data_IF_345706680043
#
_entry.id   IF_345706680043
#
_cell.length_a   1.000
_cell.length_b   1.000
_cell.length_c   1.000
_cell.angle_alpha   90.00
_cell.angle_beta   90.00
_cell.angle_gamma   90.00
#
_symmetry.space_group_name_H-M   'P 1'
#
loop_
_entity.id
_entity.type
_entity.pdbx_description
1 polymer ?
#
# COMPACT_ATOMS: atom_id res chain seq x y z
N UNK A 1 16.49 -4.30 -12.40
CA UNK A 1 16.49 -2.84 -11.61
C UNK A 1 14.64 -2.62 -11.16
N UNK A 2 14.70 -2.74 -10.08
CA UNK A 2 13.37 -2.18 -9.23
C UNK A 2 12.60 -0.68 -10.02
N UNK A 3 11.24 -1.03 -9.87
CA UNK A 3 10.36 -0.34 -10.45
C UNK A 3 10.27 1.17 -9.79
N UNK A 4 10.09 0.64 -8.02
CA UNK A 4 10.04 1.64 -6.95
C UNK A 4 11.38 1.06 -6.01
N UNK A 5 11.72 1.91 -5.81
CA UNK A 5 12.60 1.88 -4.08
C UNK A 5 12.35 2.63 -3.28
N UNK A 6 12.07 2.08 -1.98
CA UNK A 6 11.45 2.81 -0.73
C UNK A 6 12.82 2.76 -0.12
N UNK A 7 13.48 3.97 0.49
CA UNK A 7 14.82 3.90 1.00
C UNK A 7 14.72 4.48 2.91
N UNK A 8 15.23 4.25 3.52
CA UNK A 8 15.63 4.66 4.97
C UNK A 8 14.57 4.65 5.59
N UNK A 9 13.56 3.83 5.90
CA UNK A 9 12.11 3.75 6.10
C UNK A 9 11.98 2.82 7.52
N UNK A 10 11.01 2.88 8.22
CA UNK A 10 11.41 2.05 9.40
C UNK A 10 9.50 1.01 8.60
N UNK A 11 10.15 0.00 8.60
CA UNK A 11 9.40 -1.07 8.05
C UNK A 11 8.25 -1.78 8.93
N UNK A 12 7.00 -1.60 9.41
CA UNK A 12 6.22 -2.46 10.06
C UNK A 12 5.34 -2.93 8.64
N UNK A 13 5.52 -4.94 8.68
CA UNK A 13 5.21 -5.45 7.67
C UNK A 13 3.64 -6.09 7.89
N UNK A 14 2.87 -5.64 9.37
CA UNK A 14 1.68 -6.27 9.44
C UNK A 14 1.78 -7.90 9.62
N UNK A 15 2.67 -8.53 10.06
CA UNK A 15 2.92 -9.45 10.86
C UNK A 15 3.11 -9.49 12.36
N UNK A 16 3.18 -8.78 13.03
CA UNK A 16 3.01 -8.58 14.52
C UNK A 16 4.51 -8.24 15.36
N UNK A 17 5.11 -9.01 13.89
CA UNK A 17 6.89 -8.72 14.63
C UNK A 17 7.10 -7.25 14.70
N UNK A 18 8.08 -6.65 15.81
CA UNK A 18 8.56 -5.62 15.84
C UNK A 18 9.14 -4.99 14.64
N UNK A 19 9.03 -3.65 14.55
CA UNK A 19 9.35 -2.84 13.27
C UNK A 19 10.85 -2.18 13.39
N UNK A 20 11.40 -2.75 12.24
CA UNK A 20 12.93 -2.43 11.84
C UNK A 20 13.00 -1.88 10.66
N UNK A 21 14.53 -1.47 10.57
CA UNK A 21 14.61 -0.57 9.32
C UNK A 21 14.59 -0.95 8.01
N UNK A 22 14.97 -1.05 6.72
CA UNK A 22 15.09 -1.49 6.16
C UNK A 22 14.20 -0.67 4.80
N UNK A 23 14.83 -1.48 3.50
CA UNK A 23 14.63 -0.66 2.65
C UNK A 23 13.28 -1.50 1.55
N UNK A 24 12.87 -0.91 0.60
CA UNK A 24 11.93 -1.89 0.20
C UNK A 24 12.06 -1.52 -1.52
N UNK A 25 12.22 -2.70 -2.30
CA UNK A 25 12.13 -2.57 -3.68
C UNK A 25 10.97 -3.27 -3.78
N UNK A 26 10.58 -2.50 -4.95
CA UNK A 26 9.27 -2.86 -5.85
C UNK A 26 9.32 -3.47 -7.27
N UNK A 27 9.15 -4.50 -7.78
CA UNK A 27 9.37 -5.18 -9.04
C UNK A 27 7.74 -5.49 -10.16
N UNK A 28 7.39 -5.10 -10.68
CA UNK A 28 6.49 -6.09 -11.40
C UNK A 28 5.32 -6.14 -10.59
N UNK A 29 4.87 -5.28 -9.95
CA UNK A 29 3.85 -4.94 -9.36
C UNK A 29 3.75 -5.40 -7.32
N UNK A 30 5.26 -6.14 -7.14
CA UNK A 30 4.80 -6.94 -6.14
C UNK A 30 6.13 -6.58 -5.40
N UNK A 31 6.29 -6.43 -3.69
CA UNK A 31 7.59 -6.11 -3.32
C UNK A 31 8.49 -7.59 -3.67
N UNK A 32 9.58 -6.68 -3.93
CA UNK A 32 10.90 -8.12 -4.58
C UNK A 32 11.72 -8.07 -3.40
N UNK A 33 12.39 -7.21 -2.77
CA UNK A 33 13.35 -7.16 -1.59
C UNK A 33 13.06 -6.48 -0.42
N UNK A 34 13.25 -6.83 0.57
CA UNK A 34 13.15 -6.14 1.65
C UNK A 34 14.57 -5.98 2.48
N UNK A 35 15.24 -5.04 2.67
CA UNK A 35 16.45 -5.49 3.06
C UNK A 35 17.62 -3.95 3.39
N UNK A 36 18.90 -4.39 2.75
CA UNK A 36 19.48 -3.45 2.46
C UNK A 36 19.84 -2.92 0.68
N UNK A 37 19.21 -2.00 0.03
CA UNK A 37 18.84 -2.14 -0.90
C UNK A 37 19.69 -0.51 -1.52
N UNK A 38 20.63 0.27 -0.68
CA UNK A 38 21.34 0.82 -1.06
C UNK A 38 22.17 0.87 -2.27
N UNK A 39 22.25 1.87 -3.09
CA UNK A 39 22.88 1.44 -4.20
C UNK A 39 22.34 0.95 -5.72
N UNK A 40 21.24 0.45 -5.42
CA UNK A 40 20.62 -0.09 -6.17
C UNK A 40 20.13 0.72 -7.12
N UNK A 41 19.86 -0.01 -8.75
CA UNK A 41 18.97 1.05 -10.00
C UNK A 41 17.61 0.46 -9.37
N UNK A 42 16.64 2.12 -9.75
CA UNK A 42 15.37 1.80 -9.92
C UNK A 42 15.12 3.03 -10.63
N UNK A 43 13.98 2.98 -10.88
CA UNK A 43 12.78 3.69 -12.12
C UNK A 43 12.60 5.08 -11.34
N UNK A 44 12.14 4.76 -10.21
CA UNK A 44 11.47 5.64 -9.18
C UNK A 44 12.24 5.43 -7.79
N UNK A 45 12.79 6.24 -7.24
CA UNK A 45 13.30 6.27 -5.56
C UNK A 45 12.54 7.46 -4.86
N UNK A 46 11.88 6.52 -3.84
CA UNK A 46 11.29 7.26 -2.41
C UNK A 46 12.22 7.53 -1.30
N UNK A 47 13.01 8.71 -0.72
CA UNK A 47 13.34 8.88 0.39
C UNK A 47 12.33 8.85 1.54
N UNK A 48 12.42 7.72 2.56
CA UNK A 48 11.80 7.23 3.44
C UNK A 48 11.92 7.85 4.77
N UNK A 49 13.01 8.18 4.84
CA UNK A 49 13.84 8.74 6.34
C UNK A 49 12.76 9.73 6.97
N UNK A 50 12.82 8.47 8.55
CA UNK A 50 11.52 9.31 9.25
C UNK A 50 10.46 8.53 8.99
N UNK A 51 10.20 7.61 7.86
CA UNK A 51 8.69 7.68 7.56
C UNK A 51 8.59 6.01 8.11
N UNK A 52 6.96 5.77 8.26
CA UNK A 52 7.14 4.47 8.15
C UNK A 52 6.71 3.66 7.06
N UNK A 53 6.72 2.72 6.51
CA UNK A 53 6.18 1.82 5.15
C UNK A 53 5.63 0.54 5.75
N UNK A 54 4.69 0.45 5.58
CA UNK A 54 3.36 -0.43 6.09
C UNK A 54 2.71 -1.13 4.48
N UNK A 55 2.09 -2.21 4.58
CA UNK A 55 0.95 -2.13 3.53
C UNK A 55 0.23 -1.67 3.80
N UNK A 56 -0.55 -1.31 2.40
CA UNK A 56 -2.20 -0.25 2.46
C UNK A 56 -2.84 -1.30 3.59
N UNK A 57 -3.61 0.05 4.23
CA UNK A 57 -4.52 -0.36 5.24
C UNK A 57 -5.93 -1.23 4.49
N UNK A 58 -6.66 -1.85 4.95
CA UNK A 58 -7.82 -2.58 4.32
C UNK A 58 -8.41 -2.11 5.30
N UNK A 59 -10.10 -1.66 5.21
CA UNK A 59 -11.14 -1.01 5.21
C UNK A 59 -12.04 -2.56 5.21
N UNK A 60 -12.35 -3.55 6.46
CA UNK A 60 -12.85 -4.21 6.60
C UNK A 60 -14.37 -4.16 6.39
N UNK A 61 -15.21 -2.64 6.21
CA UNK A 61 -16.15 -2.59 6.28
C UNK A 61 -16.91 -1.12 5.83
N UNK A 62 -16.94 -1.40 4.09
CA UNK A 62 -16.73 -0.26 3.52
C UNK A 62 -18.34 -0.08 2.56
N UNK A 63 -18.71 0.99 2.11
CA UNK A 63 -19.72 1.29 0.82
C UNK A 63 -19.46 2.35 0.12
N UNK A 64 -18.12 2.22 -0.36
CA UNK A 64 -17.65 3.16 -0.97
C UNK A 64 -17.27 2.98 -2.50
N UNK A 65 -17.82 1.32 -2.98
CA UNK A 65 -17.78 0.86 -4.19
C UNK A 65 -18.39 1.33 -5.27
N UNK A 66 -19.65 2.37 -4.67
CA UNK A 66 -20.51 3.21 -6.32
C UNK A 66 -19.42 4.06 -6.80
N UNK A 67 -18.66 4.73 -5.61
CA UNK A 67 -17.49 5.95 -6.26
C UNK A 67 -16.45 4.95 -7.34
N UNK A 68 -16.33 4.25 -7.32
CA UNK A 68 -15.17 3.52 -8.31
C UNK A 68 -15.57 3.39 -9.78
N UNK A 69 -16.88 3.82 -10.16
CA UNK A 69 -17.55 4.09 -11.16
C UNK A 69 -17.91 5.93 -11.47
N UNK A 70 -17.59 6.42 -10.53
CA UNK A 70 -17.51 7.54 -11.03
C UNK A 70 -16.25 8.32 -11.79
N UNK A 71 -16.21 9.60 -12.10
CA UNK A 71 -15.27 9.83 -13.05
C UNK A 71 -13.83 10.49 -12.15
N UNK A 72 -13.88 10.07 -10.45
CA UNK A 72 -12.82 10.24 -9.70
C UNK A 72 -12.48 8.38 -8.59
N UNK A 73 -11.35 8.18 -8.64
CA UNK A 73 -10.66 6.93 -7.93
C UNK A 73 -11.36 8.00 -6.15
N UNK A 74 -11.90 6.76 -5.15
CA UNK A 74 -12.31 7.68 -3.88
C UNK A 74 -10.82 8.03 -3.18
N UNK A 75 -10.55 9.32 -3.60
CA UNK A 75 -9.31 9.72 -2.34
C UNK A 75 -9.56 9.97 -1.45
N UNK A 76 -10.49 9.82 -0.91
CA UNK A 76 -10.52 9.78 0.51
C UNK A 76 -9.92 8.96 1.70
N UNK A 77 -10.12 7.35 0.91
CA UNK A 77 -9.58 6.86 1.18
C UNK A 77 -7.69 6.12 0.95
N UNK A 78 -7.96 6.58 -0.14
CA UNK A 78 -6.03 6.96 -0.29
C UNK A 78 -5.21 7.40 0.31
N UNK A 79 -5.73 8.71 0.92
CA UNK A 79 -5.06 9.92 1.26
C UNK A 79 -5.04 9.00 2.63
N UNK A 80 -5.72 8.13 3.62
CA UNK A 80 -5.93 7.75 4.65
C UNK A 80 -4.87 6.53 4.78
N UNK A 81 -4.28 5.90 3.88
CA UNK A 81 -3.77 4.72 3.40
C UNK A 81 -4.38 3.49 3.01
N UNK A 82 -5.76 3.53 2.84
CA UNK A 82 -6.57 2.39 2.60
C UNK A 82 -6.71 2.04 1.12
N UNK A 83 -6.10 1.20 1.12
CA UNK A 83 -5.81 0.60 -0.62
C UNK A 83 -6.65 -0.61 -0.79
N UNK A 84 -7.41 -1.03 0.22
CA UNK A 84 -8.54 -2.27 -0.21
C UNK A 84 -9.45 -1.63 0.47
N UNK A 85 -10.50 -2.27 0.23
CA UNK A 85 -11.89 -2.37 1.15
C UNK A 85 -12.48 -3.77 0.61
N UNK A 86 -13.69 -4.21 1.75
CA UNK A 86 -14.31 -5.31 1.93
C UNK A 86 -15.89 -4.53 1.85
N UNK A 87 -16.93 -4.79 1.07
CA UNK A 87 -17.58 -4.17 0.19
C UNK A 87 -19.34 -5.38 0.77
N UNK A 88 -20.27 -4.59 0.90
CA UNK A 88 -21.35 -5.84 0.74
C UNK A 88 -21.43 -6.10 2.12
N UNK A 89 -20.78 -6.00 3.17
CA UNK A 89 -21.32 -6.42 4.55
C UNK A 89 -22.43 -6.01 4.94
N UNK A 90 -23.16 -5.32 4.53
CA UNK A 90 -25.02 -4.78 5.10
C UNK A 90 -25.83 -5.32 4.26
N UNK A 91 -25.26 -6.03 3.06
CA UNK A 91 -25.86 -6.58 2.09
C UNK A 91 -26.23 -5.63 0.92
N UNK A 92 -26.04 -4.39 0.72
CA UNK A 92 -26.20 -3.63 -0.27
C UNK A 92 -24.66 -3.52 -1.24
N UNK A 93 -24.73 -3.78 -2.23
CA UNK A 93 -23.51 -4.06 -3.16
C UNK A 93 -23.91 -3.58 -4.29
N UNK A 94 -22.90 -3.99 -5.92
CA UNK A 94 -22.82 -3.78 -6.66
C UNK A 94 -22.75 -5.28 -7.40
N UNK A 95 -22.39 -6.48 -6.96
CA UNK A 95 -22.62 -7.45 -7.27
C UNK A 95 -24.32 -8.16 -7.20
N UNK A 96 -24.22 -8.78 -8.63
CA UNK A 96 -25.93 -9.66 -8.46
C UNK A 96 -25.92 -10.53 -7.41
N UNK A 97 -26.78 -10.54 -6.81
CA UNK A 97 -27.36 -11.65 -5.82
C UNK A 97 -27.70 -12.78 -6.09
#
# INVERSE_FOLDING_TARGET
MFDLLILGGTVIDGTGRPRYRGDVGVAGGRVDAIGDLSGTEAREVIDAKGMVVAPGFIDPHSHSEPAFFGPKVPELKLRQGITTEIVQHCGGGLSPV
#
